data_IF_153178556755
#
_entry.id   IF_153178556755
#
_cell.length_a   1.000
_cell.length_b   1.000
_cell.length_c   1.000
_cell.angle_alpha   90.00
_cell.angle_beta   90.00
_cell.angle_gamma   90.00
#
_symmetry.space_group_name_H-M   'P 1'
#
loop_
_entity.id
_entity.type
_entity.pdbx_description
1 polymer ?
#
# COMPACT_ATOMS: atom_id res chain seq x y z
N UNK A 1 -10.05 63.11 -0.57
CA UNK A 1 -11.29 62.45 0.33
C UNK A 1 -11.93 60.74 0.29
N UNK A 2 -11.25 60.39 1.69
CA UNK A 2 -11.76 59.71 2.21
C UNK A 2 -12.46 57.74 1.96
N UNK A 3 -11.14 57.36 2.36
CA UNK A 3 -11.67 55.79 2.24
C UNK A 3 -13.03 55.19 2.46
N UNK A 4 -13.70 54.12 1.35
CA UNK A 4 -14.28 53.24 2.38
C UNK A 4 -14.11 51.93 2.40
N UNK A 5 -14.06 51.49 3.63
CA UNK A 5 -13.74 50.16 4.03
C UNK A 5 -14.82 49.54 4.47
N UNK A 6 -16.02 49.04 4.02
CA UNK A 6 -16.69 47.66 4.79
C UNK A 6 -16.33 46.46 4.78
N UNK A 7 -15.52 45.97 5.99
CA UNK A 7 -16.48 45.76 7.36
C UNK A 7 -17.06 44.48 7.00
N UNK A 8 -16.41 43.36 6.78
CA UNK A 8 -16.20 42.31 7.42
C UNK A 8 -17.33 42.12 8.77
N UNK A 9 -18.37 41.21 8.48
CA UNK A 9 -19.32 40.77 10.07
C UNK A 9 -19.11 39.31 10.03
N UNK A 10 -18.74 38.84 10.70
CA UNK A 10 -18.98 37.24 11.44
C UNK A 10 -20.19 37.49 12.57
N UNK A 11 -20.61 36.86 11.67
CA UNK A 11 -22.29 36.11 12.94
C UNK A 11 -22.13 34.81 13.63
N UNK A 12 -21.03 35.17 14.89
CA UNK A 12 -20.83 34.24 15.89
C UNK A 12 -22.10 34.33 16.47
N UNK A 13 -23.06 33.50 16.28
CA UNK A 13 -24.30 32.42 17.08
C UNK A 13 -23.88 32.02 18.06
N UNK A 14 -22.61 32.25 19.60
CA UNK A 14 -22.30 31.68 20.45
C UNK A 14 -23.26 31.80 21.69
N UNK A 15 -24.52 30.87 21.73
CA UNK A 15 -24.94 30.25 22.83
C UNK A 15 -24.80 29.77 23.98
N UNK A 16 -24.25 30.08 24.85
CA UNK A 16 -24.12 29.43 26.15
C UNK A 16 -24.55 29.75 26.85
N UNK A 17 -25.17 28.73 27.77
CA UNK A 17 -26.33 28.18 28.48
C UNK A 17 -25.62 27.40 29.72
N UNK A 18 -25.38 28.09 31.19
CA UNK A 18 -24.26 27.73 32.21
C UNK A 18 -25.36 26.74 32.71
N UNK A 19 -24.64 25.64 33.55
CA UNK A 19 -24.91 24.08 33.39
C UNK A 19 -26.00 23.86 35.02
N UNK A 20 -27.06 23.37 34.79
CA UNK A 20 -27.76 22.37 35.59
C UNK A 20 -27.43 21.14 35.85
N UNK A 21 -26.71 20.68 37.25
CA UNK A 21 -26.19 19.73 38.17
C UNK A 21 -27.48 18.77 37.67
N UNK A 22 -27.45 17.60 37.48
CA UNK A 22 -28.53 16.22 37.20
C UNK A 22 -28.13 15.18 36.56
N UNK A 23 -27.54 14.47 37.96
CA UNK A 23 -27.52 13.16 38.36
C UNK A 23 -28.07 12.18 37.70
N UNK A 24 -27.95 11.09 37.00
CA UNK A 24 -28.34 10.09 36.67
C UNK A 24 -27.83 9.51 35.04
N UNK A 25 -27.19 8.68 35.55
CA UNK A 25 -26.69 7.67 34.46
C UNK A 25 -26.93 7.90 33.02
N UNK A 26 -26.04 7.65 31.95
CA UNK A 26 -25.56 7.22 30.42
C UNK A 26 -26.80 6.05 30.60
N UNK A 27 -27.43 6.24 29.40
CA UNK A 27 -27.83 5.26 28.50
C UNK A 27 -26.78 4.47 27.97
N UNK A 28 -26.85 3.28 28.94
CA UNK A 28 -25.70 2.17 27.70
C UNK A 28 -26.14 2.08 26.37
N UNK A 29 -25.85 2.60 25.31
CA UNK A 29 -26.44 2.56 23.88
C UNK A 29 -26.97 1.49 23.43
N UNK A 30 -28.31 0.65 23.47
CA UNK A 30 -28.88 0.44 23.22
C UNK A 30 -28.96 -0.04 21.68
N UNK A 31 -27.92 -1.13 20.72
CA UNK A 31 -27.93 -1.60 20.18
C UNK A 31 -29.30 -1.64 19.34
N UNK A 32 -29.26 -0.82 18.82
CA UNK A 32 -30.98 -0.62 17.63
C UNK A 32 -30.80 -1.81 16.53
N UNK A 33 -31.24 -2.71 16.80
CA UNK A 33 -30.92 -4.06 16.11
C UNK A 33 -32.31 -3.69 15.17
N UNK A 34 -32.16 -3.47 14.02
CA UNK A 34 -33.16 -2.80 12.66
C UNK A 34 -33.42 -4.38 12.01
N UNK A 35 -35.21 -4.18 11.97
CA UNK A 35 -35.37 -5.61 11.28
C UNK A 35 -34.88 -5.88 10.05
N UNK A 36 -35.09 -6.86 9.29
CA UNK A 36 -34.40 -7.43 7.76
C UNK A 36 -35.19 -6.57 6.80
N UNK A 37 -36.16 -5.67 7.09
CA UNK A 37 -37.21 -4.78 6.32
C UNK A 37 -37.04 -3.46 6.48
N UNK A 38 -36.30 -2.77 7.54
CA UNK A 38 -35.85 -1.70 7.94
C UNK A 38 -34.47 -1.73 6.72
N UNK A 39 -33.88 -2.49 7.29
CA UNK A 39 -32.72 -2.49 6.44
C UNK A 39 -32.42 -2.34 4.90
N UNK A 40 -33.68 -3.12 4.26
CA UNK A 40 -33.78 -3.29 2.76
C UNK A 40 -34.46 -2.08 2.59
N UNK A 41 -35.59 -1.46 3.42
CA UNK A 41 -35.97 0.17 2.96
C UNK A 41 -35.02 0.96 3.39
N UNK A 42 -33.83 1.23 3.99
CA UNK A 42 -32.65 2.25 3.98
C UNK A 42 -32.08 2.28 2.92
N UNK A 43 -31.87 0.81 2.12
CA UNK A 43 -30.76 0.56 1.30
C UNK A 43 -31.49 1.03 -0.12
N UNK A 44 -32.88 0.77 -0.16
CA UNK A 44 -33.75 1.29 -1.47
C UNK A 44 -33.69 2.95 -1.42
N UNK A 45 -33.55 3.43 -0.40
CA UNK A 45 -33.98 4.90 0.17
C UNK A 45 -32.28 5.42 -0.36
N UNK A 46 -31.06 4.41 0.04
CA UNK A 46 -30.05 5.01 -0.19
C UNK A 46 -29.38 4.55 -1.47
N UNK A 47 -29.88 4.10 -2.11
CA UNK A 47 -29.99 3.59 -3.79
C UNK A 47 -30.83 4.78 -4.97
N UNK A 48 -31.73 4.83 -4.33
CA UNK A 48 -32.31 5.75 -4.68
C UNK A 48 -31.57 7.45 -4.62
N UNK A 49 -31.13 8.14 -3.43
CA UNK A 49 -31.01 9.11 -3.19
C UNK A 49 -29.39 9.40 -3.69
N UNK A 50 -28.62 8.00 -4.19
CA UNK A 50 -27.52 8.03 -4.49
C UNK A 50 -27.20 8.68 -6.34
N UNK A 51 -28.66 8.11 -6.67
CA UNK A 51 -28.91 8.04 -8.19
C UNK A 51 -29.18 9.51 -8.24
N UNK A 52 -29.99 9.99 -7.52
CA UNK A 52 -30.53 11.05 -8.13
C UNK A 52 -29.83 12.12 -7.43
N UNK A 53 -28.76 12.26 -6.70
CA UNK A 53 -27.63 12.84 -6.62
C UNK A 53 -26.70 12.45 -8.04
N UNK A 54 -26.30 11.32 -8.06
CA UNK A 54 -25.44 11.05 -9.64
C UNK A 54 -26.24 11.99 -10.63
N UNK A 55 -26.97 12.15 -10.79
CA UNK A 55 -27.77 12.47 -11.89
C UNK A 55 -27.65 14.09 -12.03
N UNK A 56 -27.71 14.52 -10.79
CA UNK A 56 -27.49 16.02 -10.55
C UNK A 56 -25.92 16.30 -10.72
N UNK A 57 -25.17 15.50 -10.12
CA UNK A 57 -23.62 15.98 -10.69
C UNK A 57 -23.07 15.83 -11.65
N UNK A 58 -24.10 15.02 -12.74
CA UNK A 58 -23.59 14.86 -14.12
C UNK A 58 -24.43 16.02 -14.72
N UNK A 59 -25.75 16.23 -14.25
CA UNK A 59 -25.96 17.71 -15.09
C UNK A 59 -24.98 19.09 -14.53
N UNK A 60 -24.62 19.13 -13.17
CA UNK A 60 -23.41 20.21 -13.27
C UNK A 60 -21.70 19.61 -13.52
N UNK A 61 -22.04 18.91 -13.71
CA UNK A 61 -20.51 18.89 -15.04
C UNK A 61 -21.23 18.90 -16.13
N UNK A 62 -21.98 18.52 -16.84
CA UNK A 62 -22.15 18.82 -18.43
C UNK A 62 -21.99 20.53 -18.37
N UNK A 63 -23.16 21.40 -17.66
CA UNK A 63 -22.90 22.52 -17.08
C UNK A 63 -21.99 23.12 -17.30
N UNK A 64 -21.06 22.40 -16.40
CA UNK A 64 -19.26 23.34 -16.34
C UNK A 64 -18.65 23.27 -17.38
N UNK A 65 -18.90 21.84 -18.05
CA UNK A 65 -17.89 21.96 -19.27
C UNK A 65 -18.73 22.82 -20.17
N UNK A 66 -19.73 23.29 -20.44
CA UNK A 66 -19.85 23.77 -21.57
C UNK A 66 -19.58 25.58 -21.40
N UNK A 67 -19.79 25.98 -20.21
CA UNK A 67 -19.35 26.94 -19.61
C UNK A 67 -18.12 27.51 -19.75
N UNK A 68 -17.08 25.88 -19.38
CA UNK A 68 -15.57 25.88 -20.12
C UNK A 68 -15.49 26.23 -21.47
N UNK A 69 -16.16 25.70 -21.86
CA UNK A 69 -15.85 25.87 -23.76
C UNK A 69 -16.34 26.78 -24.51
N UNK A 70 -17.52 27.71 -23.67
CA UNK A 70 -18.12 29.34 -24.14
C UNK A 70 -17.01 29.91 -23.45
N UNK A 71 -16.38 30.02 -22.52
CA UNK A 71 -15.20 30.69 -21.92
C UNK A 71 -13.93 30.38 -22.72
N UNK A 72 -13.69 29.10 -23.46
CA UNK A 72 -12.10 28.88 -23.89
C UNK A 72 -12.56 29.60 -25.47
N UNK A 73 -13.92 29.71 -26.05
CA UNK A 73 -13.95 30.09 -27.72
C UNK A 73 -13.87 31.66 -27.34
N UNK A 74 -14.50 32.09 -26.46
CA UNK A 74 -14.46 33.69 -26.07
C UNK A 74 -12.83 34.78 -25.42
N UNK A 75 -12.26 33.39 -25.05
CA UNK A 75 -10.70 34.02 -24.68
C UNK A 75 -9.94 33.86 -26.33
N UNK A 76 -10.15 33.20 -26.75
CA UNK A 76 -9.53 32.47 -28.16
C UNK A 76 -10.01 33.68 -29.32
N UNK A 77 -11.38 34.02 -29.43
CA UNK A 77 -11.72 35.26 -30.10
C UNK A 77 -11.10 36.57 -29.89
N UNK A 78 -10.97 36.94 -28.27
CA UNK A 78 -10.16 37.57 -28.01
C UNK A 78 -9.17 37.55 -27.99
N UNK A 79 -8.00 37.30 -28.12
CA UNK A 79 -6.65 36.42 -28.48
C UNK A 79 -6.21 36.87 -29.68
N UNK A 80 -7.41 36.48 -30.51
CA UNK A 80 -7.53 36.85 -32.13
C UNK A 80 -7.29 37.88 -32.55
N UNK A 81 -8.16 38.62 -31.98
CA UNK A 81 -8.25 40.30 -32.08
C UNK A 81 -7.46 40.99 -31.06
N UNK A 82 -6.73 40.71 -30.17
CA UNK A 82 -5.33 41.58 -30.38
C UNK A 82 -4.97 41.23 -30.91
N UNK A 83 -4.28 40.17 -31.52
CA UNK A 83 -3.03 39.91 -32.36
C UNK A 83 -3.31 40.20 -33.90
N UNK A 84 -4.75 40.72 -34.17
CA UNK A 84 -4.25 41.39 -35.28
C UNK A 84 -4.48 43.61 -35.35
N UNK A 85 -4.95 43.47 -34.16
CA UNK A 85 -5.17 44.78 -33.83
C UNK A 85 -3.14 45.13 -33.50
N UNK A 86 -2.68 44.34 -32.89
CA UNK A 86 -0.76 44.57 -32.95
C UNK A 86 -0.77 44.77 -34.25
N UNK A 87 -0.88 43.29 -34.91
CA UNK A 87 -0.35 43.29 -36.34
C UNK A 87 -0.17 44.91 -36.67
N UNK A 88 -1.82 45.57 -37.06
CA UNK A 88 -2.06 46.52 -37.68
C UNK A 88 -1.70 47.67 -37.38
N UNK A 89 -1.39 47.75 -35.95
CA UNK A 89 -0.63 48.83 -34.84
C UNK A 89 0.77 49.03 -35.28
N UNK A 90 1.36 48.29 -35.58
CA UNK A 90 3.17 47.91 -35.90
C UNK A 90 3.36 47.50 -37.82
N UNK A 91 2.10 47.74 -38.36
CA UNK A 91 2.28 47.64 -39.68
C UNK A 91 3.30 48.39 -40.90
N UNK A 92 3.32 49.38 -40.10
CA UNK A 92 4.58 50.29 -40.85
C UNK A 92 6.02 49.93 -40.11
N UNK A 93 5.96 49.73 -38.41
CA UNK A 93 7.32 49.46 -37.77
C UNK A 93 7.89 47.96 -38.08
N UNK A 94 9.24 48.08 -38.73
CA UNK A 94 9.58 46.65 -38.70
C UNK A 94 10.55 46.46 -37.65
N UNK A 95 10.55 46.96 -36.68
CA UNK A 95 11.46 46.76 -35.65
C UNK A 95 10.46 46.21 -34.34
N UNK A 96 9.00 46.52 -34.63
CA UNK A 96 8.39 46.01 -33.73
C UNK A 96 7.16 45.04 -34.53
N UNK A 97 7.33 44.62 -35.21
CA UNK A 97 6.88 43.37 -36.43
C UNK A 97 7.87 42.39 -35.88
N UNK A 98 8.78 42.71 -35.82
CA UNK A 98 9.82 41.22 -35.21
C UNK A 98 9.90 41.31 -33.98
N UNK A 99 9.37 42.58 -32.82
CA UNK A 99 9.39 41.49 -31.87
C UNK A 99 7.89 40.95 -31.29
N UNK A 100 7.25 41.38 -32.31
CA UNK A 100 5.92 40.55 -32.43
C UNK A 100 5.73 39.11 -32.89
N UNK A 101 7.12 38.98 -33.82
CA UNK A 101 6.99 37.77 -34.51
C UNK A 101 7.67 36.62 -33.64
N UNK A 102 9.24 37.38 -32.60
CA UNK A 102 9.88 36.71 -31.39
C UNK A 102 8.69 36.34 -30.07
N UNK A 103 7.63 37.11 -30.16
CA UNK A 103 7.15 36.59 -28.96
C UNK A 103 5.92 35.53 -29.44
N UNK A 104 5.36 35.29 -30.59
CA UNK A 104 4.71 34.42 -31.25
C UNK A 104 5.68 33.22 -30.96
N UNK A 105 7.03 33.08 -31.68
CA UNK A 105 7.75 32.20 -31.46
C UNK A 105 7.99 31.26 -30.31
N UNK A 106 8.18 32.55 -29.02
CA UNK A 106 8.15 31.81 -27.86
C UNK A 106 6.82 31.36 -27.32
N UNK A 107 5.59 32.15 -27.66
CA UNK A 107 4.52 31.43 -27.19
C UNK A 107 4.17 29.79 -27.59
N UNK A 108 5.04 30.18 -29.18
CA UNK A 108 4.55 28.01 -30.17
C UNK A 108 5.32 27.68 -28.99
N UNK A 109 6.91 27.74 -28.97
CA UNK A 109 7.97 26.97 -28.03
C UNK A 109 7.08 26.35 -26.94
N UNK A 110 6.74 27.61 -25.71
CA UNK A 110 6.11 27.62 -24.61
C UNK A 110 5.15 26.43 -24.63
N UNK A 111 4.31 26.32 -25.87
CA UNK A 111 3.10 25.88 -25.42
C UNK A 111 2.97 24.21 -26.18
N UNK A 112 4.46 24.19 -27.35
CA UNK A 112 4.55 22.63 -27.58
C UNK A 112 5.63 22.09 -26.44
N UNK A 113 6.43 22.82 -25.33
CA UNK A 113 7.04 22.09 -24.56
C UNK A 113 5.98 21.60 -23.73
N UNK A 114 4.89 22.03 -23.32
CA UNK A 114 4.14 22.19 -22.27
C UNK A 114 3.12 20.93 -23.15
N UNK A 115 2.96 20.71 -24.21
CA UNK A 115 2.29 19.89 -24.72
C UNK A 115 3.10 18.60 -24.39
N UNK A 116 4.15 18.56 -24.97
CA UNK A 116 5.54 16.94 -25.05
C UNK A 116 5.30 17.07 -23.32
N UNK A 117 5.29 17.97 -22.41
CA UNK A 117 5.34 17.45 -21.25
C UNK A 117 4.27 16.56 -20.44
N UNK A 118 2.64 17.08 -20.82
CA UNK A 118 1.73 16.48 -20.85
C UNK A 118 1.71 15.04 -21.15
N UNK A 119 2.18 14.87 -22.42
CA UNK A 119 2.37 13.55 -23.10
C UNK A 119 3.44 12.50 -22.32
N UNK A 120 4.34 13.22 -21.93
CA UNK A 120 5.22 12.26 -21.31
C UNK A 120 4.37 11.89 -20.25
N UNK A 121 4.04 13.02 -19.11
CA UNK A 121 2.89 12.53 -18.00
C UNK A 121 2.40 11.38 -18.32
N UNK A 122 1.29 11.81 -19.12
CA UNK A 122 0.17 10.41 -19.79
C UNK A 122 0.72 9.14 -20.02
N UNK A 123 1.94 9.01 -20.82
CA UNK A 123 3.10 8.06 -20.82
C UNK A 123 3.41 7.43 -20.24
N UNK A 124 4.26 8.11 -18.73
CA UNK A 124 4.45 7.58 -17.58
C UNK A 124 3.60 7.27 -17.06
N UNK A 125 2.14 7.88 -16.95
CA UNK A 125 1.31 7.57 -16.03
C UNK A 125 0.26 6.10 -16.80
N UNK A 126 0.43 5.72 -18.19
CA UNK A 126 0.04 4.56 -18.66
C UNK A 126 0.60 3.60 -18.50
N UNK A 127 2.36 3.70 -18.29
CA UNK A 127 3.58 2.69 -18.29
C UNK A 127 3.59 2.20 -16.75
N UNK A 128 3.17 3.00 -16.27
CA UNK A 128 3.84 2.80 -14.46
C UNK A 128 3.17 1.26 -14.48
N UNK A 129 1.77 0.92 -14.14
CA UNK A 129 1.32 -0.26 -14.23
C UNK A 129 2.00 -1.32 -15.04
N UNK A 130 2.39 -0.88 -16.32
CA UNK A 130 3.36 -2.41 -16.96
C UNK A 130 4.70 -2.62 -16.35
N UNK A 131 5.11 -1.45 -16.03
CA UNK A 131 6.58 -1.45 -15.22
C UNK A 131 6.04 -2.19 -13.92
N UNK A 132 5.43 -1.88 -12.76
CA UNK A 132 4.94 -2.29 -11.83
C UNK A 132 4.80 -4.13 -11.61
N UNK A 133 4.28 -4.11 -12.75
CA UNK A 133 3.89 -5.60 -13.42
C UNK A 133 5.19 -6.58 -13.69
N UNK A 134 5.82 -5.67 -14.72
CA UNK A 134 7.11 -6.10 -14.86
C UNK A 134 8.28 -6.74 -13.78
N UNK A 135 8.48 -5.78 -12.72
CA UNK A 135 8.92 -5.83 -11.58
C UNK A 135 8.34 -7.17 -11.20
N UNK A 136 7.45 -7.00 -10.61
CA UNK A 136 6.38 -8.24 -10.14
C UNK A 136 6.95 -9.92 -10.44
N UNK A 137 7.13 -9.89 -11.90
CA UNK A 137 7.49 -11.11 -12.80
C UNK A 137 8.73 -10.99 -12.81
N UNK A 138 9.47 -10.05 -12.88
CA UNK A 138 11.24 -10.42 -12.78
C UNK A 138 11.43 -10.93 -11.07
N UNK A 139 11.24 -10.35 -10.20
CA UNK A 139 10.70 -10.41 -8.61
C UNK A 139 10.76 -12.21 -8.47
N UNK A 140 9.45 -12.32 -8.92
CA UNK A 140 8.87 -14.12 -9.39
C UNK A 140 9.68 -14.75 -9.94
N UNK A 141 10.39 -14.44 -11.19
CA UNK A 141 11.60 -15.32 -11.29
C UNK A 141 12.97 -15.27 -10.88
N UNK A 142 13.15 -14.28 -10.26
CA UNK A 142 14.44 -14.79 -9.74
C UNK A 142 14.05 -15.17 -8.06
N UNK A 143 13.11 -15.61 -7.81
CA UNK A 143 12.13 -16.58 -6.51
C UNK A 143 12.65 -17.99 -6.97
N UNK A 144 12.28 -17.88 -8.28
CA UNK A 144 12.10 -19.20 -8.39
C UNK A 144 13.45 -19.71 -8.94
N UNK A 145 14.25 -19.19 -9.47
CA UNK A 145 15.29 -19.68 -10.04
C UNK A 145 16.36 -19.94 -8.51
N UNK A 146 16.09 -19.42 -7.73
CA UNK A 146 16.63 -19.19 -6.30
C UNK A 146 16.11 -20.79 -5.76
N UNK A 147 14.98 -20.81 -5.55
CA UNK A 147 14.78 -21.62 -4.66
C UNK A 147 14.39 -23.07 -5.27
N UNK A 148 14.78 -23.31 -7.06
CA UNK A 148 15.08 -24.35 -7.69
C UNK A 148 16.91 -24.51 -7.47
N UNK A 149 17.62 -23.99 -7.33
CA UNK A 149 19.56 -23.98 -7.58
C UNK A 149 19.42 -24.28 -5.94
N UNK A 150 18.52 -23.88 -4.76
CA UNK A 150 19.20 -24.12 -3.56
C UNK A 150 18.36 -24.90 -2.75
N UNK A 151 17.39 -25.73 -4.02
CA UNK A 151 16.44 -26.62 -3.11
C UNK A 151 15.51 -26.47 -2.03
N UNK A 152 14.98 -25.11 -2.06
CA UNK A 152 13.72 -24.29 -0.93
C UNK A 152 12.74 -24.45 -1.85
N UNK A 153 11.64 -24.17 -0.90
CA UNK A 153 10.18 -23.97 -1.08
C UNK A 153 10.00 -22.75 -2.06
N UNK A 154 9.44 -22.47 -2.98
CA UNK A 154 9.54 -21.25 -3.86
C UNK A 154 8.42 -20.17 -3.09
N UNK A 155 7.22 -20.44 -2.79
CA UNK A 155 5.95 -20.38 -1.47
C UNK A 155 6.67 -19.58 -0.22
N UNK A 156 7.92 -20.49 0.45
CA UNK A 156 8.26 -19.72 1.65
C UNK A 156 9.28 -18.55 1.22
N UNK A 157 9.93 -18.85 0.31
CA UNK A 157 10.92 -18.46 0.23
C UNK A 157 10.39 -16.74 -0.48
N UNK A 158 9.06 -17.07 -1.06
CA UNK A 158 8.49 -15.65 -1.90
C UNK A 158 8.23 -14.83 -0.40
N UNK A 159 7.35 -15.52 0.52
CA UNK A 159 7.04 -14.67 1.65
C UNK A 159 8.05 -14.34 2.21
N UNK A 160 9.18 -14.82 2.38
CA UNK A 160 9.96 -14.02 3.12
C UNK A 160 10.98 -12.82 2.40
N UNK A 161 10.82 -13.08 0.76
CA UNK A 161 11.45 -11.71 -0.04
C UNK A 161 10.43 -10.70 0.38
N UNK A 162 9.24 -10.85 0.29
CA UNK A 162 8.45 -9.92 0.67
C UNK A 162 8.20 -9.03 1.61
N UNK A 163 8.99 -9.68 3.09
CA UNK A 163 8.68 -9.64 4.52
C UNK A 163 9.98 -8.73 4.79
N UNK A 164 10.90 -9.00 3.73
CA UNK A 164 12.00 -8.23 3.92
C UNK A 164 12.45 -7.63 2.86
N UNK A 165 11.51 -7.33 2.01
CA UNK A 165 11.57 -6.21 0.81
C UNK A 165 12.93 -6.35 -0.08
N UNK A 166 13.42 -7.45 0.44
CA UNK A 166 14.36 -7.56 -1.08
C UNK A 166 14.10 -7.38 -2.33
N UNK A 167 14.66 -6.88 -3.21
CA UNK A 167 14.35 -6.73 -4.49
C UNK A 167 15.30 -7.49 -5.85
N UNK A 168 16.78 -7.22 -5.22
CA UNK A 168 17.72 -7.77 -5.86
C UNK A 168 17.73 -9.24 -6.02
N UNK A 169 17.97 -9.60 -6.91
CA UNK A 169 18.47 -11.94 -7.30
C UNK A 169 19.38 -11.98 -6.01
N UNK A 170 20.67 -10.98 -6.28
CA UNK A 170 21.77 -11.54 -5.29
C UNK A 170 21.46 -11.71 -3.30
N UNK A 171 20.44 -10.92 -3.18
CA UNK A 171 19.58 -10.88 -1.73
C UNK A 171 18.39 -12.27 -1.90
N UNK A 172 18.01 -12.25 -3.19
CA UNK A 172 17.09 -13.56 -2.94
C UNK A 172 18.04 -14.65 -3.13
N UNK A 173 18.93 -14.86 -3.60
CA UNK A 173 19.95 -16.30 -3.57
C UNK A 173 20.52 -16.36 -2.35
N UNK A 174 20.58 -15.48 -1.51
CA UNK A 174 21.68 -15.42 -0.30
C UNK A 174 20.09 -15.92 0.62
N UNK A 175 19.32 -15.41 0.66
CA UNK A 175 18.06 -15.53 1.51
C UNK A 175 17.70 -17.06 1.38
N UNK A 176 17.70 -17.85 0.14
CA UNK A 176 17.58 -19.02 -0.36
C UNK A 176 18.52 -19.82 0.48
N UNK A 177 20.18 -19.87 -0.24
CA UNK A 177 21.41 -20.46 0.71
C UNK A 177 20.89 -20.50 2.26
N UNK A 178 20.49 -19.05 2.70
CA UNK A 178 20.31 -19.23 4.44
C UNK A 178 19.65 -20.24 4.75
N UNK A 179 18.46 -20.48 4.23
CA UNK A 179 17.35 -21.04 4.28
C UNK A 179 17.73 -23.04 3.55
N UNK A 180 18.34 -23.49 3.23
CA UNK A 180 18.77 -24.33 2.44
C UNK A 180 19.26 -24.90 3.67
N UNK A 181 20.50 -24.04 4.24
CA UNK A 181 21.43 -24.63 5.30
C UNK A 181 20.75 -24.77 6.56
N UNK A 182 19.94 -23.92 6.77
CA UNK A 182 18.65 -24.12 8.07
C UNK A 182 18.06 -25.30 8.36
N UNK A 183 18.09 -26.23 6.90
CA UNK A 183 17.34 -27.53 6.16
C UNK A 183 17.92 -28.65 6.51
N UNK A 184 19.46 -28.31 6.74
CA UNK A 184 20.64 -29.49 6.40
C UNK A 184 20.99 -29.48 7.91
N UNK A 185 20.66 -28.78 8.80
CA UNK A 185 21.41 -28.86 10.05
C UNK A 185 19.54 -29.76 11.06
N UNK A 186 19.75 -31.12 10.74
CA UNK A 186 19.01 -31.89 11.12
C UNK A 186 19.58 -32.33 12.54
N UNK A 187 19.36 -32.04 13.58
CA UNK A 187 19.21 -31.99 14.35
C UNK A 187 19.79 -33.88 14.91
N UNK A 188 20.95 -34.64 14.56
CA UNK A 188 21.34 -35.69 15.54
C UNK A 188 20.96 -35.38 16.49
N UNK A 189 19.88 -36.54 17.31
CA UNK A 189 19.16 -36.55 18.61
C UNK A 189 20.21 -37.55 18.59
N UNK A 190 21.12 -36.46 20.17
CA UNK A 190 21.93 -36.64 21.18
C UNK A 190 21.39 -38.08 21.11
N UNK A 191 22.06 -39.65 20.82
CA UNK A 191 21.77 -40.55 21.22
C UNK A 191 22.76 -40.89 22.57
N UNK A 192 22.35 -40.38 23.65
CA UNK A 192 22.81 -40.61 24.82
C UNK A 192 24.64 -41.66 25.18
N UNK A 193 25.37 -40.28 25.61
CA UNK A 193 26.79 -40.60 26.54
C UNK A 193 26.80 -39.52 27.24
N UNK A 194 25.96 -39.47 28.41
CA UNK A 194 26.35 -39.78 29.91
C UNK A 194 27.19 -38.16 30.23
N UNK A 195 26.60 -37.60 31.26
CA UNK A 195 27.29 -36.94 32.46
C UNK A 195 25.89 -37.75 34.16
N UNK A 196 25.66 -38.39 34.84
CA UNK A 196 25.13 -38.55 35.57
C UNK A 196 23.58 -39.31 35.67
N UNK A 197 23.48 -40.57 35.77
CA UNK A 197 22.63 -41.01 35.84
C UNK A 197 22.96 -42.41 36.11
N UNK A 198 22.29 -43.18 37.36
CA UNK A 198 22.33 -44.58 37.65
C UNK A 198 22.43 -45.50 36.67
N UNK A 199 22.90 -46.65 36.67
CA UNK A 199 23.33 -47.82 35.51
C UNK A 199 21.59 -48.40 35.61
N UNK A 200 20.64 -48.71 35.10
CA UNK A 200 19.59 -49.01 35.31
C UNK A 200 20.26 -50.20 34.08
N UNK A 201 19.79 -51.23 34.54
CA UNK A 201 20.18 -52.71 33.78
C UNK A 201 18.97 -52.64 33.17
N UNK A 202 19.47 -52.81 31.73
CA UNK A 202 18.42 -52.53 30.35
C UNK A 202 17.96 -54.18 30.31
N UNK A 203 16.83 -54.73 30.39
CA UNK A 203 16.49 -56.39 29.18
C UNK A 203 17.57 -56.70 28.44
N UNK A 204 18.25 -56.12 27.55
CA UNK A 204 19.68 -56.76 26.45
C UNK A 204 20.90 -56.53 27.07
N UNK A 205 20.98 -56.40 28.09
CA UNK A 205 22.24 -56.07 29.14
C UNK A 205 22.06 -57.28 29.35
N UNK A 206 21.21 -58.01 30.30
CA UNK A 206 20.58 -58.85 31.30
C UNK A 206 21.17 -60.37 30.09
N UNK A 207 20.10 -60.39 29.12
CA UNK A 207 20.25 -61.41 28.24
C UNK A 207 21.98 -61.97 27.69
N UNK A 208 22.65 -60.87 27.73
CA UNK A 208 24.52 -60.78 27.72
C UNK A 208 25.49 -61.49 28.55
N UNK A 209 24.55 -61.34 30.10
CA UNK A 209 25.38 -61.76 30.86
C UNK A 209 25.52 -63.15 31.28
N UNK A 210 26.58 -63.38 31.75
CA UNK A 210 26.49 -65.10 32.49
C UNK A 210 25.77 -64.62 33.66
N UNK A 211 24.93 -65.81 34.26
CA UNK A 211 24.06 -66.19 35.48
C UNK A 211 25.08 -65.49 36.57
N UNK A 212 26.31 -65.83 36.74
CA UNK A 212 27.25 -65.16 37.58
C UNK A 212 27.16 -64.26 37.66
N UNK A 213 27.22 -63.07 36.40
CA UNK A 213 27.73 -61.86 36.50
C UNK A 213 26.26 -60.96 36.28
N UNK A 214 25.00 -62.05 36.40
CA UNK A 214 23.92 -61.12 36.75
C UNK A 214 23.62 -61.11 38.38
N UNK A 215 24.10 -62.23 39.19
CA UNK A 215 24.26 -62.20 40.58
C UNK A 215 24.80 -61.53 41.12
N UNK A 216 26.18 -61.03 40.63
CA UNK A 216 27.32 -59.98 41.26
C UNK A 216 26.41 -58.15 41.21
N UNK A 217 25.99 -58.03 39.81
CA UNK A 217 25.13 -56.76 39.61
C UNK A 217 24.11 -56.67 40.55
N UNK A 218 23.36 -57.63 41.06
CA UNK A 218 22.33 -57.41 41.76
C UNK A 218 22.85 -57.13 43.32
N UNK A 219 23.63 -57.30 43.46
CA UNK A 219 23.99 -57.55 44.80
C UNK A 219 24.11 -56.48 45.47
N UNK A 220 24.93 -55.63 44.57
CA UNK A 220 25.30 -54.46 44.39
C UNK A 220 24.48 -53.53 44.33
N UNK A 221 23.31 -53.33 43.47
CA UNK A 221 21.91 -52.73 43.89
C UNK A 221 20.96 -52.59 45.05
N UNK A 222 21.24 -54.11 45.20
CA UNK A 222 20.20 -54.22 46.88
C UNK A 222 21.06 -55.33 48.21
N UNK A 223 21.98 -54.55 48.85
CA UNK A 223 22.61 -55.04 49.79
C UNK A 223 21.77 -55.70 51.02
N UNK A 224 20.90 -56.16 51.06
CA UNK A 224 20.06 -56.24 51.87
C UNK A 224 19.18 -58.25 51.22
N UNK A 225 19.94 -58.98 50.60
CA UNK A 225 19.26 -59.81 49.98
C UNK A 225 20.42 -60.80 50.70
N UNK A 226 21.42 -60.32 51.44
CA UNK A 226 22.62 -61.72 51.59
C UNK A 226 21.67 -62.18 53.37
N UNK A 227 20.74 -62.55 53.42
CA UNK A 227 20.82 -64.03 54.29
C UNK A 227 19.83 -65.05 54.26
#
# INVERSE_FOLDING_TARGET
MTMDKGRNAQDSHSKSKAPGDGDGTSPEGTTETFTKAQLEEAVKKAEQKARIDAGRDAKSLEQREKAVKEAEERYSAYQRQQEESENEKYRSDPDGLKAIQEKRQRKQERDELTRQKAEVEADKAANAEKLAKADELELELAVWKAAQAKGVDADKLKTKVTKFGLKTEEQILDLAETMAVAKKEDLRADSNKGIGGSGELTVEKADKMSMEEYAAARKKEDPSLSH
#
